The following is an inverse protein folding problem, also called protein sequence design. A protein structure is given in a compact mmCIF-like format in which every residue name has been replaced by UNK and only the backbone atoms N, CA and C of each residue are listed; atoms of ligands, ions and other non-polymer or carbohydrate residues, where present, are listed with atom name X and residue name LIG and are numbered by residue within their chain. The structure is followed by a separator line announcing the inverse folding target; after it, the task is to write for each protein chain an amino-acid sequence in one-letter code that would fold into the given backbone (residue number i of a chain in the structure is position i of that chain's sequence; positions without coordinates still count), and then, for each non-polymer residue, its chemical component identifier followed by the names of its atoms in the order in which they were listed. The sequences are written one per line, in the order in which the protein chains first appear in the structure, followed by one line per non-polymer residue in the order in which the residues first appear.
data_IF_144626052899
#
_entry.id   IF_144626052899
#
_cell.length_a   1.000
_cell.length_b   1.000
_cell.length_c   1.000
_cell.angle_alpha   90.00
_cell.angle_beta   90.00
_cell.angle_gamma   90.00
#
_symmetry.space_group_name_H-M   'P 1'
#
loop_
_entity.id
_entity.type
_entity.pdbx_description
1 polymer ?
#
# COMPACT_ATOMS: atom_id res chain seq x y z
N UNK A 1 -17.96 -5.93 19.56
CA UNK A 1 -16.95 -5.90 20.07
C UNK A 1 -15.54 -7.65 19.28
N UNK A 2 -15.25 -6.47 18.11
CA UNK A 2 -14.52 -7.72 17.65
C UNK A 2 -13.04 -6.47 16.95
N UNK A 3 -12.43 -6.37 17.72
CA UNK A 3 -10.97 -5.97 16.92
C UNK A 3 -9.91 -7.21 16.73
N UNK A 4 -10.72 -7.49 15.50
CA UNK A 4 -9.68 -8.39 15.04
C UNK A 4 -8.40 -7.76 14.45
N UNK A 5 -7.16 -8.00 14.91
CA UNK A 5 -5.99 -7.48 14.71
C UNK A 5 -4.83 -8.69 14.98
N UNK A 6 -4.59 -9.25 13.57
CA UNK A 6 -3.58 -10.09 12.60
C UNK A 6 -2.74 -8.86 12.25
N UNK A 7 -1.52 -9.04 12.92
CA UNK A 7 -0.24 -8.73 12.89
C UNK A 7 0.52 -9.86 12.94
N UNK A 8 1.05 -9.97 11.81
CA UNK A 8 2.58 -10.89 11.52
C UNK A 8 3.61 -9.96 11.38
N UNK A 9 4.32 -10.09 11.90
CA UNK A 9 5.53 -9.10 12.03
C UNK A 9 7.00 -10.54 11.36
N UNK A 10 7.74 -10.58 10.44
CA UNK A 10 9.13 -10.90 10.54
C UNK A 10 10.15 -9.98 10.90
N UNK A 11 10.54 -10.18 12.05
CA UNK A 11 11.72 -9.01 12.41
C UNK A 11 13.56 -9.47 12.15
N UNK A 12 14.00 -8.42 11.48
CA UNK A 12 15.43 -9.01 10.79
C UNK A 12 15.95 -9.59 11.24
N UNK A 13 17.05 -10.78 10.50
CA UNK A 13 18.20 -11.51 10.63
C UNK A 13 18.98 -10.68 9.19
N UNK A 14 18.60 -10.21 8.43
CA UNK A 14 18.91 -10.37 7.06
C UNK A 14 18.67 -9.05 5.77
N UNK A 15 18.01 -7.95 6.80
CA UNK A 15 17.56 -7.24 5.71
C UNK A 15 16.54 -7.11 4.26
N UNK A 16 15.88 -8.60 4.71
CA UNK A 16 14.38 -9.07 3.71
C UNK A 16 13.38 -9.38 4.99
N UNK A 17 12.21 -7.95 4.88
CA UNK A 17 10.91 -8.76 5.42
C UNK A 17 10.03 -9.46 4.36
N UNK A 18 9.88 -10.88 4.47
CA UNK A 18 9.05 -11.66 3.87
C UNK A 18 7.57 -11.34 4.45
N UNK A 19 6.79 -10.62 3.68
CA UNK A 19 5.48 -10.74 4.15
C UNK A 19 4.62 -9.97 5.37
N UNK A 20 4.61 -8.80 4.54
CA UNK A 20 3.93 -8.07 5.61
C UNK A 20 2.20 -7.87 5.44
N UNK A 21 1.52 -9.32 6.33
CA UNK A 21 0.13 -8.67 6.24
C UNK A 21 -0.47 -8.13 7.54
N UNK A 22 -1.03 -7.07 7.06
CA UNK A 22 -2.03 -6.41 7.90
C UNK A 22 -3.44 -6.11 7.48
N UNK A 23 -4.53 -6.66 8.40
CA UNK A 23 -5.68 -7.19 8.22
C UNK A 23 -6.37 -6.64 9.52
N UNK A 24 -7.04 -5.07 9.47
CA UNK A 24 -8.09 -4.58 10.32
C UNK A 24 -9.33 -4.95 9.84
N UNK A 25 -10.02 -5.03 10.52
CA UNK A 25 -11.76 -5.33 10.38
C UNK A 25 -12.23 -4.14 10.56
N UNK A 26 -13.32 -3.36 11.16
CA UNK A 26 -13.87 -2.21 11.59
C UNK A 26 -13.06 -1.28 12.28
N UNK A 27 -12.56 -0.03 11.78
CA UNK A 27 -12.18 1.35 11.84
C UNK A 27 -10.69 1.10 12.20
N UNK A 28 -9.79 0.32 11.06
CA UNK A 28 -8.43 0.19 11.16
C UNK A 28 -7.52 1.42 10.43
N UNK A 29 -6.55 1.37 11.15
CA UNK A 29 -5.33 2.57 10.85
C UNK A 29 -3.92 1.64 10.66
N UNK A 30 -3.78 1.72 9.79
CA UNK A 30 -2.17 1.54 9.34
C UNK A 30 -1.41 2.92 9.30
N UNK A 31 -0.62 3.21 10.38
CA UNK A 31 0.40 4.32 10.51
C UNK A 31 1.66 4.56 10.09
N UNK A 32 1.92 3.17 9.82
CA UNK A 32 2.94 3.15 9.24
C UNK A 32 3.58 1.57 8.73
N UNK A 33 3.50 1.27 7.28
CA UNK A 33 4.44 0.13 7.18
C UNK A 33 5.78 0.60 6.26
N UNK A 34 6.72 0.08 7.04
CA UNK A 34 8.18 0.19 6.29
C UNK A 34 8.77 -1.21 5.68
N UNK A 35 9.34 -1.05 4.74
CA UNK A 35 10.52 -1.76 4.55
C UNK A 35 11.88 -1.40 3.46
N UNK A 36 13.37 -1.52 4.23
CA UNK A 36 13.92 -1.40 3.61
C UNK A 36 14.69 -2.32 2.35
N UNK A 37 14.32 -3.42 2.08
CA UNK A 37 14.61 -4.86 1.18
C UNK A 37 13.37 -5.83 1.43
N UNK A 38 12.55 -6.27 0.23
CA UNK A 38 11.70 -7.09 0.46
C UNK A 38 10.79 -7.04 0.11
N UNK A 39 9.31 -7.40 0.32
CA UNK A 39 7.91 -7.70 0.10
C UNK A 39 6.73 -6.91 1.17
N UNK A 40 5.86 -6.37 0.58
CA UNK A 40 4.83 -5.90 1.34
C UNK A 40 3.54 -6.77 0.35
N UNK A 41 3.51 -7.86 0.89
CA UNK A 41 2.45 -8.57 0.21
C UNK A 41 0.84 -8.12 0.40
N UNK A 42 0.58 -7.66 1.41
CA UNK A 42 -1.22 -7.68 1.82
C UNK A 42 -0.99 -6.60 2.47
N UNK A 43 -1.54 -5.08 2.47
CA UNK A 43 -2.41 -4.12 3.31
C UNK A 43 -3.77 -4.75 3.49
N UNK A 44 -4.70 -4.70 3.95
CA UNK A 44 -6.40 -4.50 3.52
C UNK A 44 -6.86 -4.00 4.94
N UNK A 45 -7.61 -3.12 4.66
CA UNK A 45 -8.12 -2.35 6.00
C UNK A 45 -10.32 -2.04 5.20
N UNK A 46 -10.82 -2.60 6.27
CA UNK A 46 -12.01 -2.54 6.15
C UNK A 46 -12.60 -0.94 7.14
N UNK A 47 -12.84 -0.30 6.46
CA UNK A 47 -13.91 1.12 7.23
C UNK A 47 -12.18 1.96 7.80
N UNK A 48 -11.51 2.76 7.68
CA UNK A 48 -10.18 2.98 7.76
C UNK A 48 -9.68 4.12 6.73
N UNK A 49 -7.79 3.93 7.59
CA UNK A 49 -6.87 4.50 6.63
C UNK A 49 -5.47 4.01 6.67
N UNK A 50 -4.90 3.90 5.77
CA UNK A 50 -3.22 3.63 5.59
C UNK A 50 -2.42 5.15 5.06
N UNK A 51 -2.06 5.40 6.18
CA UNK A 51 -1.16 6.78 6.43
C UNK A 51 0.14 6.61 5.51
N UNK A 52 0.71 5.56 5.86
CA UNK A 52 2.30 5.48 4.67
C UNK A 52 2.79 3.94 5.04
N UNK A 53 2.51 3.73 3.55
CA UNK A 53 3.71 2.66 3.28
C UNK A 53 4.55 3.24 2.22
N UNK A 54 5.98 2.46 2.59
CA UNK A 54 7.27 2.81 2.04
C UNK A 54 8.34 1.66 1.98
N UNK A 55 8.77 1.29 1.13
CA UNK A 55 9.27 0.60 0.64
C UNK A 55 10.36 0.88 -0.46
N UNK A 56 11.69 0.47 0.16
CA UNK A 56 13.15 0.85 -0.51
C UNK A 56 13.11 -0.60 -0.75
N UNK A 57 14.16 -0.89 -2.47
CA UNK A 57 14.38 -1.98 -3.11
C UNK A 57 13.43 -3.36 -2.99
N UNK A 58 12.44 -3.27 -3.34
CA UNK A 58 11.49 -3.93 -2.83
C UNK A 58 10.28 -3.81 -3.31
N UNK A 59 8.49 -4.94 -3.11
CA UNK A 59 7.26 -4.62 -3.91
C UNK A 59 6.07 -3.91 -2.97
N UNK A 60 5.31 -4.01 -3.52
CA UNK A 60 4.21 -3.62 -2.70
C UNK A 60 3.12 -4.52 -3.58
N UNK A 61 2.74 -5.74 -3.11
CA UNK A 61 1.67 -6.20 -4.50
C UNK A 61 -0.10 -6.11 -4.44
N UNK A 62 -0.61 -5.82 -2.80
CA UNK A 62 -1.45 -5.41 -2.74
C UNK A 62 -1.82 -4.28 -1.80
N UNK A 63 -2.36 -2.73 -1.69
CA UNK A 63 -3.35 -2.35 -1.07
C UNK A 63 -4.65 -2.16 -1.25
N UNK A 64 -5.66 -2.70 -0.23
CA UNK A 64 -6.75 -2.45 -0.69
C UNK A 64 -7.61 -2.19 0.50
N UNK A 65 -8.39 -1.06 0.40
CA UNK A 65 -9.08 -0.18 1.22
C UNK A 65 -10.49 -0.53 0.93
N UNK A 66 -11.50 -1.08 1.36
CA UNK A 66 -12.79 -0.85 1.32
C UNK A 66 -13.75 0.59 1.22
N UNK A 67 -13.61 0.88 2.55
CA UNK A 67 -14.21 2.19 2.83
C UNK A 67 -13.03 3.24 3.78
N UNK A 68 -12.10 4.77 2.86
CA UNK A 68 -11.12 4.79 3.93
C UNK A 68 -10.33 5.44 3.10
N UNK A 69 -9.08 5.51 2.86
CA UNK A 69 -8.14 6.72 2.49
C UNK A 69 -6.87 5.52 2.80
N UNK A 70 -5.90 5.96 1.43
CA UNK A 70 -4.42 5.84 1.29
C UNK A 70 -3.76 7.08 1.67
N UNK A 71 -3.32 7.51 2.21
CA UNK A 71 -2.71 8.86 2.30
C UNK A 71 -1.13 8.50 1.35
N UNK A 72 -0.27 7.75 1.30
CA UNK A 72 0.89 7.73 1.04
C UNK A 72 1.61 6.25 1.17
N UNK A 73 1.77 6.27 -1.08
CA UNK A 73 2.61 4.58 -1.11
C UNK A 73 3.54 5.68 -2.04
N UNK A 74 4.63 4.83 -1.07
CA UNK A 74 6.18 5.16 -1.80
C UNK A 74 7.01 4.35 -1.63
N UNK A 75 7.48 4.56 -3.00
CA UNK A 75 8.62 2.60 -3.78
C UNK A 75 9.74 3.73 -4.01
N UNK A 76 10.83 3.16 -3.28
CA UNK A 76 11.84 3.61 -3.98
C UNK A 76 12.52 2.15 -4.21
N UNK A 77 13.21 1.80 -5.95
CA UNK A 77 13.87 1.21 -7.06
C UNK A 77 13.01 -0.40 -6.35
N UNK A 78 11.43 -0.28 -7.27
CA UNK A 78 10.67 -1.19 -6.94
C UNK A 78 9.61 -1.37 -7.82
N UNK A 79 8.44 -2.05 -7.30
CA UNK A 79 6.94 -2.05 -7.96
C UNK A 79 5.92 -2.42 -6.84
N UNK A 80 4.84 -1.32 -7.21
CA UNK A 80 3.53 -1.43 -6.71
C UNK A 80 2.52 -2.10 -8.12
N UNK A 81 2.22 -3.11 -7.21
CA UNK A 81 1.42 -3.77 -8.38
C UNK A 81 -0.22 -3.69 -8.41
N UNK A 82 -0.26 -3.48 -7.45
CA UNK A 82 -2.10 -2.95 -6.66
C UNK A 82 -2.45 -2.08 -5.81
N UNK A 83 -2.79 -0.94 -5.90
CA UNK A 83 -3.71 -0.09 -5.00
C UNK A 83 -5.59 0.17 -5.59
N UNK A 84 -5.76 -0.57 -4.50
CA UNK A 84 -7.40 -0.62 -4.69
C UNK A 84 -8.19 -0.09 -3.79
N UNK A 85 -9.13 0.48 -3.85
CA UNK A 85 -9.86 0.89 -2.98
C UNK A 85 -11.38 1.87 -3.49
N UNK A 86 -12.18 0.81 -3.27
CA UNK A 86 -13.73 0.84 -3.21
C UNK A 86 -14.46 2.15 -2.94
N UNK A 87 -14.40 2.50 -1.75
CA UNK A 87 -15.06 3.89 -1.49
C UNK A 87 -14.05 4.79 -0.65
N UNK A 88 -13.46 6.04 -1.44
CA UNK A 88 -12.19 6.48 -0.55
C UNK A 88 -11.40 7.14 -1.70
N UNK A 89 -10.15 7.27 -1.03
CA UNK A 89 -9.42 8.46 -1.70
C UNK A 89 -7.96 7.48 -1.93
N UNK A 90 -6.99 7.75 -2.62
CA UNK A 90 -5.22 7.72 -2.85
C UNK A 90 -5.12 8.94 -2.69
N UNK A 91 -4.34 9.53 -1.79
CA UNK A 91 -4.12 10.82 -1.92
C UNK A 91 -2.35 11.25 -2.84
N UNK A 92 -1.39 10.10 -3.00
CA UNK A 92 -0.57 9.41 -3.19
C UNK A 92 0.18 8.49 -3.34
N UNK A 93 0.43 7.67 -4.74
CA UNK A 93 1.53 6.83 -4.79
C UNK A 93 2.77 7.20 -5.76
N UNK A 94 3.62 7.22 -5.15
CA UNK A 94 5.51 7.74 -5.98
C UNK A 94 5.85 6.67 -5.89
N UNK A 95 6.81 6.41 -7.10
CA UNK A 95 7.49 6.01 -7.40
C UNK A 95 8.94 6.11 -7.86
N UNK A 96 9.79 6.21 -7.61
CA UNK A 96 11.23 6.75 -8.10
C UNK A 96 12.02 5.75 -9.18
N UNK A 97 12.21 4.68 -8.95
CA UNK A 97 12.76 3.93 -10.25
C UNK A 97 12.19 2.48 -9.73
N UNK A 98 10.79 1.97 -10.98
CA UNK A 98 9.64 1.57 -10.65
C UNK A 98 8.69 1.34 -11.77
N UNK A 99 7.57 0.29 -11.02
CA UNK A 99 6.68 0.54 -12.18
C UNK A 99 5.29 0.94 -10.99
N UNK A 100 4.13 1.02 -11.24
CA UNK A 100 3.19 1.06 -10.54
C UNK A 100 1.56 0.22 -11.76
N UNK A 101 1.66 -0.93 -11.62
CA UNK A 101 1.06 -1.87 -12.54
C UNK A 101 -0.52 -1.14 -12.52
N UNK A 102 -1.04 -1.00 -11.42
CA UNK A 102 -2.69 -0.90 -11.06
C UNK A 102 -2.87 0.28 -9.90
N UNK A 103 -3.64 1.22 -10.36
CA UNK A 103 -4.34 2.26 -9.05
C UNK A 103 -5.91 2.22 -9.47
N UNK A 104 -6.44 1.48 -8.83
CA UNK A 104 -8.57 1.34 -9.33
C UNK A 104 -8.65 1.98 -8.20
N UNK A 105 -9.57 3.22 -8.18
CA UNK A 105 -10.65 3.64 -7.10
C UNK A 105 -12.00 3.56 -7.61
N UNK A 106 -13.02 2.91 -6.89
CA UNK A 106 -14.23 2.77 -7.80
C UNK A 106 -15.25 3.64 -7.42
N UNK A 107 -15.45 4.29 -6.49
CA UNK A 107 -16.65 5.30 -5.24
C UNK A 107 -15.57 6.42 -4.57
N UNK A 108 -14.63 7.16 -5.91
CA UNK A 108 -13.87 7.97 -4.79
C UNK A 108 -12.77 9.00 -5.93
N UNK A 109 -11.24 9.08 -5.68
CA UNK A 109 -10.49 9.97 -6.29
C UNK A 109 -9.07 9.36 -6.16
N UNK A 110 -8.02 9.39 -7.12
CA UNK A 110 -6.75 9.25 -6.53
C UNK A 110 -6.54 10.72 -7.09
N UNK A 111 -5.51 12.01 -6.16
CA UNK A 111 -5.27 13.05 -6.19
C UNK A 111 -3.78 13.00 -7.16
N UNK A 112 -2.69 12.18 -6.85
CA UNK A 112 -1.65 11.69 -7.14
C UNK A 112 -0.49 10.48 -7.55
N UNK A 113 -0.58 9.86 -8.78
CA UNK A 113 0.05 9.18 -9.16
C UNK A 113 1.57 9.62 -9.83
N UNK A 114 2.71 9.62 -9.22
CA UNK A 114 3.86 10.31 -9.68
C UNK A 114 5.24 9.10 -9.85
N UNK A 115 5.39 8.41 -11.36
CA UNK A 115 6.68 7.65 -11.16
C UNK A 115 8.07 9.17 -11.90
N UNK A 116 8.96 8.64 -11.19
CA UNK A 116 10.33 9.90 -11.89
C UNK A 116 10.82 8.48 -12.81
N UNK A 117 11.55 7.57 -12.60
CA UNK A 117 12.34 6.60 -13.84
C UNK A 117 11.44 5.24 -13.78
N UNK A 118 10.63 5.67 -14.39
CA UNK A 118 9.64 3.79 -14.43
C UNK A 118 8.06 4.32 -15.42
N UNK A 119 7.46 3.22 -15.01
CA UNK A 119 6.00 3.88 -15.53
C UNK A 119 5.02 3.41 -14.89
N UNK A 120 3.87 3.91 -15.08
CA UNK A 120 2.22 3.27 -14.58
C UNK A 120 1.92 2.79 -15.63
N UNK A 121 1.00 1.78 -16.23
CA UNK A 121 0.95 0.99 -16.79
C UNK A 121 -1.20 0.79 -16.90
N UNK A 122 -1.81 1.43 -15.59
CA UNK A 122 -3.01 1.85 -15.23
C UNK A 122 -3.46 2.76 -13.85
N UNK A 123 -4.08 3.55 -14.29
CA UNK A 123 -5.08 4.12 -13.56
C UNK A 123 -6.37 4.43 -13.89
N UNK A 124 -7.27 3.87 -12.76
CA UNK A 124 -8.76 3.82 -12.86
C UNK A 124 -9.28 4.77 -11.27
N UNK A 125 -10.40 5.32 -12.05
CA UNK A 125 -10.97 5.94 -10.77
C UNK A 125 -12.42 6.73 -10.99
#
# INVERSE_FOLDING_TARGET
MCKEKTLLWLVPGNGRVNLVTVTYGRDGRVDLVSVTNGRVDLVSVTNGRVDLVSVTNGRVDLVSVTNGRVDLVSVTNGRVDLVSVTNGRVDLVSVTNGRVDLVSVTNGRVDLVSVTNGRVDLVSV
#
